data_IF_044516745282
#
_entry.id   IF_044516745282
#
_cell.length_a   1.000
_cell.length_b   1.000
_cell.length_c   1.000
_cell.angle_alpha   90.00
_cell.angle_beta   90.00
_cell.angle_gamma   90.00
#
_symmetry.space_group_name_H-M   'P 1'
#
loop_
_entity.id
_entity.type
_entity.pdbx_description
1 polymer ?
#
# COMPACT_ATOMS: atom_id res chain seq x y z
N UNK A 1 23.98 39.31 -69.06
CA UNK A 1 23.74 37.98 -68.48
C UNK A 1 23.65 37.19 -68.01
N UNK A 2 22.71 37.42 -66.88
CA UNK A 2 23.63 36.31 -65.50
C UNK A 2 22.46 35.22 -65.82
N UNK A 3 22.71 34.06 -65.54
CA UNK A 3 21.57 32.76 -65.66
C UNK A 3 21.75 32.55 -63.99
N UNK A 4 20.40 32.21 -64.10
CA UNK A 4 19.85 31.90 -63.13
C UNK A 4 19.60 29.94 -62.65
N UNK A 5 20.44 29.51 -62.04
CA UNK A 5 20.17 28.27 -62.08
C UNK A 5 19.23 28.33 -60.59
N UNK A 6 18.02 27.86 -60.57
CA UNK A 6 17.28 27.32 -59.64
C UNK A 6 17.85 25.38 -59.17
N UNK A 7 18.65 25.68 -58.35
CA UNK A 7 18.58 23.91 -57.22
C UNK A 7 17.55 24.25 -56.25
N UNK A 8 16.18 23.08 -56.86
CA UNK A 8 15.47 22.37 -56.50
C UNK A 8 16.02 21.53 -55.81
N UNK A 9 16.51 21.62 -54.41
CA UNK A 9 16.69 20.05 -53.83
C UNK A 9 15.49 19.48 -52.57
N UNK A 10 14.83 18.85 -53.40
CA UNK A 10 13.56 18.05 -52.34
C UNK A 10 14.49 16.94 -51.43
N UNK A 11 15.38 17.59 -50.45
CA UNK A 11 15.65 16.29 -49.63
C UNK A 11 14.56 15.59 -49.09
N UNK A 12 14.59 14.45 -49.65
CA UNK A 12 13.47 13.37 -49.42
C UNK A 12 14.15 12.48 -48.14
N UNK A 13 13.62 13.14 -47.00
CA UNK A 13 14.46 12.37 -45.80
C UNK A 13 13.38 10.91 -45.69
N UNK A 14 14.68 10.03 -45.60
CA UNK A 14 14.20 8.73 -45.41
C UNK A 14 12.86 8.59 -44.45
N UNK A 15 12.44 7.33 -44.59
CA UNK A 15 11.03 7.02 -43.44
C UNK A 15 11.93 6.53 -42.85
N UNK A 16 12.87 6.22 -42.74
CA UNK A 16 13.83 5.82 -41.24
C UNK A 16 14.86 6.69 -40.86
N UNK A 17 14.76 7.79 -41.28
CA UNK A 17 15.61 8.90 -40.84
C UNK A 17 14.55 9.78 -40.04
N UNK A 18 13.30 10.02 -40.57
CA UNK A 18 11.99 10.60 -40.36
C UNK A 18 11.94 9.48 -38.75
N UNK A 19 11.52 8.35 -38.51
CA UNK A 19 11.71 7.41 -38.11
C UNK A 19 12.54 7.49 -36.04
N UNK A 20 13.98 7.62 -36.56
CA UNK A 20 14.90 7.94 -35.91
C UNK A 20 14.65 9.12 -35.07
N UNK A 21 14.81 10.32 -35.99
CA UNK A 21 14.07 11.65 -35.67
C UNK A 21 12.90 11.44 -34.62
N UNK A 22 11.99 11.03 -34.68
CA UNK A 22 11.01 10.42 -33.99
C UNK A 22 11.41 9.90 -32.76
N UNK A 23 11.54 9.38 -32.76
CA UNK A 23 11.85 8.31 -31.55
C UNK A 23 13.65 8.80 -30.97
N UNK A 24 14.50 9.78 -31.35
CA UNK A 24 15.44 10.57 -30.46
C UNK A 24 14.87 11.80 -29.80
N UNK A 25 13.48 12.11 -30.43
CA UNK A 25 12.75 13.35 -29.86
C UNK A 25 11.83 12.97 -28.59
N UNK A 26 11.27 11.41 -28.93
CA UNK A 26 11.40 10.69 -27.36
C UNK A 26 11.65 10.35 -26.26
N UNK A 27 13.07 10.19 -26.94
CA UNK A 27 13.80 9.89 -25.86
C UNK A 27 14.69 10.88 -25.31
N UNK A 28 14.69 12.15 -25.93
CA UNK A 28 15.12 13.57 -25.26
C UNK A 28 13.69 14.29 -24.81
N UNK A 29 12.58 13.69 -24.25
CA UNK A 29 11.43 14.48 -23.53
C UNK A 29 11.78 14.91 -22.25
N UNK A 30 12.59 16.32 -22.33
CA UNK A 30 12.63 16.96 -21.33
C UNK A 30 10.83 17.17 -20.34
N UNK A 31 11.33 16.80 -18.98
CA UNK A 31 9.84 17.04 -18.30
C UNK A 31 9.50 18.08 -18.02
N UNK A 32 8.66 18.17 -18.93
CA UNK A 32 7.87 19.69 -18.60
C UNK A 32 6.63 19.08 -18.06
N UNK A 33 6.04 20.54 -17.50
CA UNK A 33 4.27 20.15 -16.81
C UNK A 33 3.69 19.82 -17.69
N UNK A 34 3.57 19.70 -19.09
CA UNK A 34 2.73 19.19 -20.01
C UNK A 34 2.61 17.62 -20.23
N UNK A 35 4.51 17.02 -20.25
CA UNK A 35 4.37 15.92 -19.97
C UNK A 35 3.51 14.92 -19.09
N UNK A 36 3.81 15.65 -17.78
CA UNK A 36 3.65 15.20 -16.18
C UNK A 36 1.75 15.00 -16.39
N UNK A 37 1.30 15.59 -17.02
CA UNK A 37 -0.42 15.69 -16.87
C UNK A 37 -0.43 14.74 -18.21
N UNK A 38 -0.07 14.57 -19.31
CA UNK A 38 -0.15 13.39 -20.32
C UNK A 38 0.15 11.80 -19.53
N UNK A 39 1.11 11.83 -19.27
CA UNK A 39 1.43 10.73 -18.21
C UNK A 39 0.60 10.23 -17.52
N UNK A 40 0.30 11.43 -16.26
CA UNK A 40 -1.01 10.98 -15.32
C UNK A 40 -2.65 10.69 -15.97
N UNK A 41 -2.48 11.38 -16.80
CA UNK A 41 -3.84 11.16 -17.73
C UNK A 41 -3.69 10.00 -18.72
N UNK A 42 -2.75 9.22 -18.87
CA UNK A 42 -2.61 8.24 -19.51
C UNK A 42 -2.77 7.07 -18.54
N UNK A 43 -2.35 7.47 -17.03
CA UNK A 43 -1.99 6.31 -16.04
C UNK A 43 -3.91 6.28 -15.94
N UNK A 44 -4.14 7.39 -15.70
CA UNK A 44 -5.66 7.20 -15.48
C UNK A 44 -6.71 6.35 -16.35
N UNK A 45 -6.57 6.74 -17.32
CA UNK A 45 -7.08 5.83 -18.21
C UNK A 45 -6.63 4.63 -18.84
N UNK A 46 -5.67 4.33 -18.61
CA UNK A 46 -4.56 2.99 -18.88
C UNK A 46 -5.61 2.10 -17.39
N UNK A 47 -5.29 3.00 -16.33
CA UNK A 47 -6.09 2.07 -14.80
C UNK A 47 -7.62 1.29 -15.16
N UNK A 48 -8.62 1.95 -15.77
CA UNK A 48 -9.83 1.69 -16.16
C UNK A 48 -9.79 0.85 -16.98
N UNK A 49 -9.00 0.72 -18.06
CA UNK A 49 -8.98 -0.27 -19.38
C UNK A 49 -8.30 -1.63 -18.56
N UNK A 50 -6.85 -1.69 -17.54
CA UNK A 50 -6.65 -2.66 -17.17
C UNK A 50 -7.64 -3.08 -16.04
N UNK A 51 -8.16 -2.01 -15.31
CA UNK A 51 -9.52 -2.88 -14.63
C UNK A 51 -10.55 -4.05 -14.91
N UNK A 52 -11.44 -3.40 -16.04
CA UNK A 52 -12.13 -3.93 -17.22
C UNK A 52 -11.49 -5.15 -17.54
N UNK A 53 -9.88 -5.38 -17.71
CA UNK A 53 -9.30 -6.20 -18.53
C UNK A 53 -9.21 -7.63 -17.13
N UNK A 54 -8.56 -6.83 -15.98
CA UNK A 54 -8.38 -7.85 -14.83
C UNK A 54 -9.30 -8.07 -14.41
N UNK A 55 -10.91 -7.61 -14.55
CA UNK A 55 -12.06 -8.07 -13.73
C UNK A 55 -12.15 -9.47 -15.08
N UNK A 56 -11.88 -9.39 -16.43
CA UNK A 56 -12.18 -10.02 -17.21
C UNK A 56 -11.24 -11.76 -17.08
N UNK A 57 -9.59 -11.43 -16.59
CA UNK A 57 -9.01 -12.60 -16.32
C UNK A 57 -9.39 -12.69 -15.03
N UNK A 58 -10.32 -12.24 -14.21
CA UNK A 58 -10.62 -12.87 -12.56
C UNK A 58 -9.13 -12.21 -11.81
N UNK A 59 -8.45 -10.98 -11.63
CA UNK A 59 -7.66 -10.53 -11.34
C UNK A 59 -7.48 -9.27 -11.31
N UNK A 60 -7.11 -8.46 -9.71
CA UNK A 60 -6.94 -6.63 -10.36
C UNK A 60 -6.48 -5.83 -11.49
N UNK A 61 -6.99 -5.02 -11.95
CA UNK A 61 -6.35 -4.48 -12.87
C UNK A 61 -5.09 -3.74 -12.61
N UNK A 62 -4.40 -3.19 -11.21
CA UNK A 62 -3.57 -2.93 -10.79
C UNK A 62 -2.48 -3.88 -10.85
N UNK A 63 -2.19 -5.21 -10.95
CA UNK A 63 -1.47 -6.44 -11.28
C UNK A 63 -0.87 -5.95 -12.54
N UNK A 64 -1.74 -5.74 -13.53
CA UNK A 64 -1.56 -5.37 -15.03
C UNK A 64 -1.05 -4.13 -14.98
N UNK A 65 -1.14 -2.88 -14.43
CA UNK A 65 -0.46 -1.74 -14.10
C UNK A 65 1.07 -1.96 -13.86
N UNK A 66 1.05 -2.91 -12.64
CA UNK A 66 2.66 -2.89 -12.08
C UNK A 66 3.14 -3.68 -13.30
N UNK A 67 3.34 -4.47 -13.91
CA UNK A 67 3.69 -4.95 -15.63
C UNK A 67 3.96 -4.36 -16.54
N UNK A 68 2.61 -3.07 -16.52
CA UNK A 68 2.97 -2.14 -17.55
C UNK A 68 4.21 -1.34 -16.96
N UNK A 69 4.28 -1.22 -15.86
CA UNK A 69 5.35 -0.01 -15.14
C UNK A 69 6.52 -1.37 -15.63
N UNK A 70 7.11 -2.32 -15.22
CA UNK A 70 7.81 -3.04 -15.01
C UNK A 70 8.21 -3.27 -16.70
N UNK A 71 7.44 -3.61 -17.74
CA UNK A 71 7.89 -3.65 -19.39
C UNK A 71 8.78 -2.04 -19.64
N UNK A 72 7.56 -0.82 -19.43
CA UNK A 72 8.26 0.40 -19.87
C UNK A 72 9.56 0.75 -19.20
N UNK A 73 10.10 -0.53 -17.94
CA UNK A 73 11.22 -0.36 -17.39
C UNK A 73 12.44 -0.83 -18.80
N UNK A 74 11.89 -1.96 -18.81
CA UNK A 74 12.32 -2.90 -19.93
C UNK A 74 13.00 -2.18 -21.25
N UNK A 75 11.81 -1.76 -21.40
CA UNK A 75 12.01 -0.19 -23.00
C UNK A 75 12.69 0.75 -22.94
N UNK A 76 14.07 0.74 -21.89
CA UNK A 76 14.80 1.66 -21.67
C UNK A 76 14.36 3.70 -21.75
N UNK A 77 12.95 3.80 -21.21
CA UNK A 77 12.72 4.77 -20.89
C UNK A 77 13.10 4.95 -19.21
N UNK A 78 14.43 5.58 -18.94
CA UNK A 78 14.81 6.09 -18.58
C UNK A 78 13.97 7.18 -17.79
N UNK A 79 12.65 7.26 -17.04
CA UNK A 79 11.54 8.00 -15.98
C UNK A 79 12.39 8.51 -15.25
N UNK A 80 13.61 8.89 -15.48
CA UNK A 80 14.26 10.22 -14.17
C UNK A 80 13.59 11.33 -14.25
N UNK A 81 12.55 11.75 -14.97
CA UNK A 81 11.58 12.47 -14.89
C UNK A 81 10.34 12.82 -14.71
N UNK A 82 9.86 11.23 -13.92
CA UNK A 82 8.86 11.65 -12.82
C UNK A 82 9.03 11.63 -11.63
N UNK A 83 8.09 12.62 -11.10
CA UNK A 83 8.56 12.84 -9.94
C UNK A 83 7.59 11.55 -8.55
N UNK A 84 8.04 10.24 -9.27
CA UNK A 84 7.79 8.47 -8.34
C UNK A 84 7.52 8.68 -7.17
N UNK A 85 8.51 9.89 -6.24
CA UNK A 85 8.69 9.87 -4.87
C UNK A 85 7.27 10.52 -4.28
N UNK A 86 7.38 11.57 -5.16
CA UNK A 86 6.06 12.87 -5.10
C UNK A 86 4.80 12.83 -5.54
N UNK A 87 4.54 11.34 -6.65
CA UNK A 87 3.50 10.93 -6.69
C UNK A 87 3.00 9.77 -5.65
N UNK A 88 4.01 9.26 -5.13
CA UNK A 88 4.02 8.29 -3.91
C UNK A 88 3.48 8.47 -3.16
N UNK A 89 3.99 9.69 -2.40
CA UNK A 89 3.58 10.35 -1.18
C UNK A 89 1.93 10.80 -1.13
N UNK A 90 1.57 11.54 -2.06
CA UNK A 90 0.56 11.76 -2.97
C UNK A 90 -0.34 10.63 -2.48
N UNK A 91 -0.38 9.89 -3.38
CA UNK A 91 -0.92 8.92 -3.48
C UNK A 91 -1.65 7.36 -2.35
N UNK A 92 -0.54 7.49 -1.47
CA UNK A 92 -0.36 6.86 -0.14
C UNK A 92 -0.70 7.80 0.93
N UNK A 93 -1.03 9.09 1.09
CA UNK A 93 -1.56 9.77 1.98
C UNK A 93 -3.18 9.42 1.46
N UNK A 94 -3.71 9.85 0.11
CA UNK A 94 -5.28 9.12 -0.11
C UNK A 94 -5.25 7.69 0.49
N UNK A 95 -5.00 7.09 0.07
CA UNK A 95 -5.15 5.81 0.15
C UNK A 95 -5.35 5.43 1.66
N UNK A 96 -4.33 6.09 2.61
CA UNK A 96 -4.60 6.16 4.20
C UNK A 96 -5.51 6.54 4.41
N UNK A 97 -5.72 7.86 4.21
CA UNK A 97 -7.27 8.89 4.42
C UNK A 97 -8.37 7.88 4.08
N UNK A 98 -8.62 7.20 3.12
CA UNK A 98 -9.22 6.06 2.33
C UNK A 98 -9.69 5.26 3.30
N UNK A 99 -8.64 3.97 3.85
CA UNK A 99 -8.67 3.79 4.41
C UNK A 99 -8.88 3.64 6.11
N UNK A 100 -8.53 4.84 6.41
CA UNK A 100 -9.35 5.41 7.67
C UNK A 100 -10.66 6.28 7.98
N UNK A 101 -11.57 6.42 6.71
CA UNK A 101 -12.60 6.53 6.48
C UNK A 101 -13.33 5.82 6.45
N UNK A 102 -12.95 4.17 6.02
CA UNK A 102 -13.94 2.97 5.24
C UNK A 102 -13.85 2.35 6.63
N UNK A 103 -13.42 2.93 8.20
CA UNK A 103 -13.77 2.65 9.80
C UNK A 103 -15.21 2.73 10.16
N UNK A 104 -15.58 1.25 10.59
CA UNK A 104 -16.88 1.67 10.80
C UNK A 104 -17.38 1.40 12.45
N UNK A 105 -16.41 1.79 13.20
CA UNK A 105 -16.96 2.27 14.22
C UNK A 105 -18.39 1.70 15.28
N UNK A 106 -19.03 2.32 14.21
CA UNK A 106 -20.33 2.68 15.13
C UNK A 106 -21.55 1.34 15.15
N UNK A 107 -21.00 0.64 13.48
CA UNK A 107 -21.88 -0.66 13.24
C UNK A 107 -21.74 -1.47 14.22
N UNK A 108 -20.14 -1.99 14.81
CA UNK A 108 -19.76 -2.84 15.97
C UNK A 108 -20.15 -2.69 16.94
N UNK A 109 -20.57 -1.24 17.39
CA UNK A 109 -20.82 -0.67 18.65
C UNK A 109 -21.87 -1.64 19.68
N UNK A 110 -22.88 -2.41 18.31
CA UNK A 110 -23.98 -3.29 19.01
C UNK A 110 -23.74 -4.59 18.70
N UNK A 111 -22.37 -4.79 18.30
CA UNK A 111 -22.07 -6.21 18.30
C UNK A 111 -20.89 -6.63 18.71
N UNK A 112 -20.84 -7.89 19.84
CA UNK A 112 -19.41 -8.44 20.96
C UNK A 112 -18.67 -8.55 19.36
N UNK A 113 -18.52 -8.00 18.30
CA UNK A 113 -17.17 -8.04 17.80
C UNK A 113 -16.36 -7.38 17.53
N UNK A 114 -16.72 -6.15 17.72
CA UNK A 114 -15.94 -4.73 17.99
C UNK A 114 -14.58 -4.63 18.69
N UNK A 115 -14.70 -5.26 19.91
CA UNK A 115 -13.53 -5.52 20.81
C UNK A 115 -12.80 -6.87 20.47
N UNK A 116 -13.15 -7.78 20.01
CA UNK A 116 -12.34 -8.63 19.18
C UNK A 116 -11.52 -8.36 17.83
N UNK A 117 -12.19 -7.35 17.42
CA UNK A 117 -11.48 -7.06 16.10
C UNK A 117 -10.44 -5.83 16.50
N UNK A 118 -11.06 -4.98 17.54
CA UNK A 118 -9.64 -4.02 18.06
C UNK A 118 -8.29 -5.01 18.74
N UNK A 119 -8.70 -6.25 19.07
CA UNK A 119 -7.81 -6.73 19.70
C UNK A 119 -6.85 -7.43 18.45
N UNK A 120 -7.80 -8.15 17.38
CA UNK A 120 -6.88 -8.77 16.44
C UNK A 120 -6.36 -7.74 15.29
N UNK A 121 -6.96 -6.67 15.52
CA UNK A 121 -6.00 -5.27 15.04
C UNK A 121 -4.65 -4.80 15.67
N UNK A 122 -4.90 -4.68 16.73
CA UNK A 122 -3.82 -4.44 17.84
C UNK A 122 -2.95 -5.09 18.05
N UNK A 123 -2.96 -6.19 18.89
CA UNK A 123 -2.00 -7.75 19.44
C UNK A 123 -2.07 -8.89 18.01
N UNK A 124 -2.81 -8.96 17.46
CA UNK A 124 -3.09 -9.32 16.11
C UNK A 124 -1.78 -8.94 15.23
N UNK A 125 -1.96 -7.61 14.98
CA UNK A 125 -0.79 -6.92 14.38
C UNK A 125 0.65 -7.28 14.73
N UNK A 126 0.80 -6.76 15.92
CA UNK A 126 2.12 -6.67 16.78
C UNK A 126 2.94 -8.10 16.90
N UNK A 127 1.74 -9.19 17.01
CA UNK A 127 2.32 -10.12 17.26
C UNK A 127 3.06 -10.64 15.50
N UNK A 128 2.36 -10.70 14.67
CA UNK A 128 2.35 -10.80 13.51
C UNK A 128 3.74 -10.88 13.61
N UNK A 129 4.14 -8.72 13.55
CA UNK A 129 5.23 -8.65 13.02
C UNK A 129 6.76 -9.33 13.44
N UNK A 130 6.16 -9.70 14.54
CA UNK A 130 7.08 -10.51 15.67
C UNK A 130 7.74 -12.07 14.89
N UNK A 131 6.56 -12.47 14.57
CA UNK A 131 6.58 -13.60 13.87
C UNK A 131 7.24 -13.24 12.61
N UNK A 132 6.65 -12.28 11.47
CA UNK A 132 7.13 -11.96 10.60
C UNK A 132 8.58 -11.76 10.19
N UNK A 133 9.42 -11.14 11.67
CA UNK A 133 11.03 -11.04 11.79
C UNK A 133 11.72 -11.63 12.23
N UNK A 134 11.44 -12.76 12.51
CA UNK A 134 11.90 -14.15 12.56
C UNK A 134 11.89 -15.14 11.65
N UNK A 135 10.86 -15.22 10.86
CA UNK A 135 10.28 -15.65 9.67
C UNK A 135 11.23 -15.33 8.34
N UNK A 136 10.98 -13.78 8.76
CA UNK A 136 12.10 -12.97 7.40
C UNK A 136 13.33 -13.54 7.71
N UNK A 137 13.79 -12.94 9.41
CA UNK A 137 15.52 -13.07 9.59
C UNK A 137 16.12 -13.90 9.27
N UNK A 138 15.25 -15.63 9.62
CA UNK A 138 16.04 -16.85 9.29
C UNK A 138 15.95 -16.85 7.76
N UNK A 139 15.25 -17.05 6.81
CA UNK A 139 14.70 -16.85 5.60
C UNK A 139 15.82 -16.61 4.67
N UNK A 140 16.10 -15.13 5.50
CA UNK A 140 17.25 -13.81 4.00
C UNK A 140 18.47 -14.66 4.78
N UNK A 141 18.98 -14.98 5.96
CA UNK A 141 19.95 -15.46 6.60
C UNK A 141 20.19 -16.63 5.54
N UNK A 142 18.98 -17.94 5.51
CA UNK A 142 19.35 -19.06 4.99
C UNK A 142 19.56 -19.15 3.48
N UNK A 143 18.75 -17.99 2.52
CA UNK A 143 18.84 -17.72 1.22
C UNK A 143 20.33 -16.66 1.49
N UNK A 144 20.59 -16.28 1.97
CA UNK A 144 22.53 -15.53 1.73
C UNK A 144 23.41 -16.93 2.19
N UNK A 145 23.59 -17.55 2.69
CA UNK A 145 24.22 -18.64 3.17
C UNK A 145 24.18 -19.60 2.16
N UNK A 146 23.06 -20.03 1.42
CA UNK A 146 23.17 -21.61 0.59
C UNK A 146 22.71 -20.73 -0.83
N UNK A 147 22.43 -19.88 -1.69
CA UNK A 147 21.92 -19.16 -2.39
C UNK A 147 22.51 -17.74 -2.64
N UNK A 148 23.61 -17.46 -2.04
CA UNK A 148 24.44 -16.22 -2.41
C UNK A 148 24.00 -14.98 -2.99
N UNK A 149 22.02 -14.43 -2.00
CA UNK A 149 21.59 -13.65 -1.74
C UNK A 149 22.23 -12.94 -1.05
N UNK A 150 22.31 -11.32 -1.29
CA UNK A 150 22.83 -10.54 -0.41
C UNK A 150 24.09 -10.87 0.01
N UNK A 151 25.04 -11.12 -1.01
CA UNK A 151 26.70 -11.91 -0.71
C UNK A 151 27.19 -10.28 -0.44
N UNK A 152 28.44 -11.06 0.61
CA UNK A 152 28.63 -9.78 1.04
C UNK A 152 28.02 -8.88 2.07
N UNK A 153 26.73 -8.86 2.02
CA UNK A 153 26.33 -7.95 2.97
C UNK A 153 26.07 -8.58 4.53
N UNK A 154 26.79 -7.67 5.70
CA UNK A 154 26.85 -8.11 6.87
C UNK A 154 25.20 -8.58 7.21
N UNK A 155 25.07 -9.79 8.39
CA UNK A 155 24.25 -10.42 8.80
C UNK A 155 23.03 -9.40 9.67
N UNK A 156 23.80 -8.55 10.00
CA UNK A 156 23.19 -6.99 10.67
C UNK A 156 22.17 -6.62 9.70
N UNK A 157 22.29 -6.21 8.64
CA UNK A 157 22.08 -5.60 7.88
C UNK A 157 20.66 -6.20 6.97
N UNK A 158 21.10 -7.71 7.02
CA UNK A 158 19.74 -8.86 6.60
C UNK A 158 18.92 -8.84 7.58
N UNK A 159 19.59 -8.81 8.73
CA UNK A 159 18.49 -8.28 10.05
C UNK A 159 17.31 -7.25 9.32
N UNK A 160 17.89 -5.92 9.07
CA UNK A 160 17.44 -4.53 9.06
C UNK A 160 16.29 -4.84 7.78
N UNK A 161 16.97 -5.45 6.72
CA UNK A 161 16.05 -6.02 5.67
C UNK A 161 14.67 -6.27 5.80
N UNK A 162 15.02 -7.65 6.87
CA UNK A 162 13.80 -8.26 7.09
C UNK A 162 12.72 -7.34 8.21
N UNK A 163 12.74 -6.41 8.87
CA UNK A 163 12.41 -4.93 9.70
C UNK A 163 11.90 -4.47 8.62
N UNK A 164 12.30 -3.74 7.32
CA UNK A 164 11.87 -3.27 6.39
C UNK A 164 10.53 -3.99 5.67
N UNK A 165 11.11 -5.20 5.40
CA UNK A 165 9.93 -5.95 5.16
C UNK A 165 8.54 -6.21 5.84
N UNK A 166 8.99 -6.57 7.11
CA UNK A 166 8.11 -6.51 8.28
C UNK A 166 7.17 -5.30 8.52
N UNK A 167 7.68 -4.41 8.25
CA UNK A 167 6.75 -2.74 8.15
C UNK A 167 5.53 -3.12 7.11
N UNK A 168 5.98 -3.73 6.08
CA UNK A 168 4.97 -3.51 4.91
C UNK A 168 4.32 -4.47 4.84
N UNK A 169 4.83 -6.18 5.13
CA UNK A 169 3.99 -7.49 5.25
C UNK A 169 3.03 -7.90 6.45
N UNK A 170 2.57 -7.08 7.44
CA UNK A 170 2.09 -6.92 8.56
C UNK A 170 0.69 -5.87 8.06
N UNK A 171 0.88 -4.81 7.43
CA UNK A 171 -0.64 -4.20 7.17
C UNK A 171 -1.18 -5.10 6.35
N UNK A 172 -2.63 -5.06 6.30
CA UNK A 172 -3.63 -5.31 5.36
C UNK A 172 -4.18 -3.84 4.79
N UNK A 173 -4.99 -4.12 3.57
CA UNK A 173 -4.99 -3.61 2.72
C UNK A 173 -6.45 -3.83 2.09
N UNK A 174 -7.33 -2.31 2.37
CA UNK A 174 -9.35 -2.92 1.94
C UNK A 174 -9.58 -2.86 1.03
N UNK A 175 -8.49 -2.07 -0.24
CA UNK A 175 -8.81 -2.32 -1.90
C UNK A 175 -8.44 -3.80 -2.72
N UNK A 176 -7.72 -4.74 -1.43
CA UNK A 176 -7.61 -5.97 -2.30
C UNK A 176 -8.62 -6.88 -1.31
N UNK A 177 -9.35 -6.50 -0.49
CA UNK A 177 -10.54 -6.62 0.15
C UNK A 177 -11.77 -6.83 -0.56
N UNK A 178 -11.66 -5.50 -1.14
CA UNK A 178 -13.12 -5.43 -1.79
C UNK A 178 -12.93 -5.96 -3.07
N UNK A 179 -11.62 -5.90 -3.51
CA UNK A 179 -11.60 -6.72 -4.87
C UNK A 179 -12.19 -8.01 -5.13
N UNK A 180 -11.49 -8.82 -3.99
CA UNK A 180 -12.27 -9.86 -3.89
C UNK A 180 -13.47 -10.09 -3.40
N UNK A 181 -14.18 -9.51 -2.30
CA UNK A 181 -15.30 -9.23 -1.48
C UNK A 181 -16.53 -9.41 -2.72
N UNK A 182 -16.36 -8.66 -3.39
CA UNK A 182 -17.11 -8.45 -5.06
C UNK A 182 -17.46 -9.59 -5.52
N UNK A 183 -16.52 -10.60 -5.93
CA UNK A 183 -16.81 -11.95 -6.32
C UNK A 183 -17.23 -12.67 -5.64
N UNK A 184 -17.88 -12.53 -4.36
CA UNK A 184 -18.73 -13.20 -3.58
C UNK A 184 -20.03 -12.49 -3.60
N UNK A 185 -21.01 -13.51 -3.92
CA UNK A 185 -22.31 -13.54 -3.95
C UNK A 185 -22.88 -13.93 -1.92
N UNK A 186 -23.76 -12.87 -1.89
CA UNK A 186 -24.05 -13.04 -0.76
C UNK A 186 -23.15 -13.01 0.68
N UNK A 187 -21.84 -11.86 0.65
CA UNK A 187 -20.86 -12.13 1.37
C UNK A 187 -21.55 -11.82 2.84
N UNK A 188 -20.58 -11.67 3.42
CA UNK A 188 -21.06 -11.53 4.88
C UNK A 188 -20.97 -10.25 5.85
N UNK A 189 -21.23 -9.62 6.24
CA UNK A 189 -21.39 -8.29 6.88
C UNK A 189 -20.21 -7.90 7.97
N UNK A 190 -20.44 -8.82 8.64
CA UNK A 190 -19.22 -9.41 10.12
C UNK A 190 -18.05 -9.30 9.36
N UNK A 191 -17.75 -10.20 8.12
CA UNK A 191 -15.99 -9.94 7.43
C UNK A 191 -15.90 -9.03 7.45
N UNK A 192 -16.27 -8.12 6.58
CA UNK A 192 -16.07 -6.85 5.83
C UNK A 192 -15.53 -5.82 6.85
N UNK A 193 -17.01 -5.87 8.20
CA UNK A 193 -16.49 -4.85 9.11
C UNK A 193 -15.49 -5.06 9.93
N UNK A 194 -15.05 -6.24 10.44
CA UNK A 194 -13.82 -7.42 10.70
C UNK A 194 -12.47 -6.72 10.09
N UNK A 195 -12.44 -6.67 8.90
CA UNK A 195 -11.62 -6.23 7.92
C UNK A 195 -11.74 -4.73 7.54
N UNK A 196 -12.42 -4.20 8.08
CA UNK A 196 -12.49 -2.42 7.97
C UNK A 196 -11.50 -1.92 9.08
N UNK A 197 -11.98 -2.53 10.34
CA UNK A 197 -11.00 -2.22 11.26
C UNK A 197 -9.53 -2.68 11.47
N UNK A 198 -9.68 -3.55 10.83
CA UNK A 198 -8.27 -4.44 10.83
C UNK A 198 -7.22 -3.50 9.72
N UNK A 199 -7.68 -3.35 8.89
CA UNK A 199 -6.96 -2.79 7.76
C UNK A 199 -6.93 -1.02 8.10
N UNK A 200 -7.33 -0.30 8.58
CA UNK A 200 -7.08 1.05 9.43
C UNK A 200 -6.35 1.30 10.25
N UNK A 201 -6.29 0.10 11.09
CA UNK A 201 -5.98 0.26 12.72
C UNK A 201 -4.51 -0.63 12.36
N UNK A 202 -3.94 -1.63 11.34
CA UNK A 202 -2.72 -2.13 11.20
C UNK A 202 -1.95 -1.15 10.60
N UNK A 203 -2.07 -0.49 9.72
CA UNK A 203 -1.53 0.63 9.06
C UNK A 203 -0.68 1.60 10.19
N UNK A 204 -1.30 2.25 10.91
CA UNK A 204 -1.03 2.79 12.07
C UNK A 204 0.20 2.48 13.16
N UNK A 205 -0.33 0.90 13.76
CA UNK A 205 0.56 0.00 14.26
C UNK A 205 1.79 -0.16 13.46
N UNK A 206 1.68 -0.75 12.61
CA UNK A 206 2.61 -0.91 11.44
C UNK A 206 3.81 -0.13 12.03
N UNK A 207 3.28 1.23 10.97
CA UNK A 207 4.70 2.54 11.37
C UNK A 207 4.88 2.88 12.92
N UNK A 208 4.30 2.77 13.60
CA UNK A 208 5.02 2.88 15.08
C UNK A 208 5.70 1.44 15.13
N UNK A 209 5.07 0.59 15.32
CA UNK A 209 5.99 -0.34 15.55
C UNK A 209 7.24 -0.79 14.57
N UNK A 210 7.70 -0.29 13.77
CA UNK A 210 8.46 -0.37 12.61
C UNK A 210 9.85 0.30 12.99
N UNK A 211 9.53 1.94 13.58
CA UNK A 211 10.35 2.54 13.68
C UNK A 211 11.01 2.13 15.17
N UNK A 212 10.21 1.31 15.88
CA UNK A 212 10.78 0.79 17.28
C UNK A 212 11.15 -0.26 16.99
N UNK A 213 11.27 -1.33 16.00
CA UNK A 213 11.64 -2.15 15.52
C UNK A 213 13.15 -1.29 15.35
N UNK A 214 13.52 -0.54 14.69
CA UNK A 214 14.76 0.24 13.65
C UNK A 214 15.40 0.76 15.03
N UNK A 215 15.19 1.07 16.06
CA UNK A 215 15.63 1.42 17.66
C UNK A 215 16.22 0.82 17.87
N UNK A 216 15.28 -0.61 18.24
CA UNK A 216 16.19 -1.60 18.64
C UNK A 216 17.30 -2.40 18.11
N UNK A 217 17.05 -2.53 16.60
CA UNK A 217 17.92 -2.50 15.80
C UNK A 217 19.56 -1.59 16.00
N UNK A 218 19.56 -0.87 15.61
CA UNK A 218 20.36 0.19 16.16
C UNK A 218 21.47 0.37 17.49
N UNK A 219 20.24 0.23 18.30
CA UNK A 219 20.83 -0.55 19.62
C UNK A 219 21.82 -1.56 19.99
N UNK A 220 21.25 -2.68 19.21
CA UNK A 220 22.01 -3.99 19.82
C UNK A 220 23.05 -4.62 18.59
N UNK A 221 23.25 -3.22 17.61
CA UNK A 221 24.56 -2.93 16.94
C UNK A 221 25.52 -1.74 16.92
N UNK A 222 26.27 -2.53 17.95
CA UNK A 222 27.90 -1.31 17.97
C UNK A 222 28.40 -0.69 17.34
N UNK A 223 28.47 -0.75 15.71
CA UNK A 223 28.82 0.02 14.94
C UNK A 223 27.55 1.26 14.57
N UNK A 224 26.11 1.11 14.78
CA UNK A 224 25.53 2.14 15.03
C UNK A 224 25.13 2.40 16.12
N UNK A 225 25.12 1.86 17.56
CA UNK A 225 25.18 2.46 18.72
C UNK A 225 25.39 4.06 18.87
N UNK A 226 25.75 4.69 17.99
CA UNK A 226 26.31 6.12 18.34
C UNK A 226 25.41 6.87 17.39
N UNK A 227 24.28 6.39 16.81
CA UNK A 227 23.41 7.16 16.17
C UNK A 227 22.03 6.62 17.10
N UNK A 228 22.04 5.76 17.83
CA UNK A 228 21.03 5.05 18.91
C UNK A 228 20.91 6.42 20.52
N UNK A 229 20.38 8.14 19.88
CA UNK A 229 20.06 8.79 21.22
C UNK A 229 18.75 8.27 22.03
N UNK A 230 19.10 8.87 22.91
CA UNK A 230 17.59 8.82 23.74
C UNK A 230 16.57 9.71 23.37
N UNK A 231 16.35 10.75 22.57
CA UNK A 231 16.12 11.62 21.33
C UNK A 231 15.01 11.22 20.40
N UNK A 232 15.71 10.04 20.13
CA UNK A 232 14.95 9.02 18.86
C UNK A 232 13.82 8.45 19.84
N UNK A 233 14.00 8.37 20.24
CA UNK A 233 12.79 7.95 21.41
C UNK A 233 11.45 8.30 21.37
N UNK A 234 12.29 9.69 21.65
CA UNK A 234 11.16 10.89 22.17
C UNK A 234 10.70 11.18 20.68
N UNK A 235 11.34 11.63 19.81
CA UNK A 235 11.14 11.98 18.03
C UNK A 235 9.96 11.25 17.63
N UNK A 236 10.24 9.45 17.82
CA UNK A 236 8.94 8.59 17.45
C UNK A 236 7.86 8.54 18.17
N UNK A 237 8.21 8.83 19.66
CA UNK A 237 6.55 9.19 20.27
C UNK A 237 5.92 10.62 19.82
N UNK A 238 6.59 11.90 20.16
CA UNK A 238 6.68 12.95 19.29
C UNK A 238 5.52 12.90 17.72
N UNK A 239 5.99 12.05 16.98
CA UNK A 239 5.68 12.00 15.71
C UNK A 239 3.90 10.94 15.60
N UNK A 240 4.33 10.25 16.89
CA UNK A 240 2.68 9.25 16.49
C UNK A 240 1.94 10.09 16.99
N UNK A 241 2.55 10.97 18.55
CA UNK A 241 1.46 11.85 19.25
C UNK A 241 0.63 13.49 17.98
N UNK A 242 1.46 13.36 17.44
CA UNK A 242 1.73 15.26 16.49
C UNK A 242 0.15 14.72 15.14
N UNK A 243 1.28 13.50 14.67
CA UNK A 243 0.09 12.67 13.67
C UNK A 243 -1.42 12.72 14.02
N UNK A 244 -1.59 11.90 14.98
CA UNK A 244 -2.87 11.58 15.46
C UNK A 244 -3.30 12.99 16.28
N UNK A 245 -3.02 13.65 16.55
CA UNK A 245 -3.60 14.87 17.66
C UNK A 245 -3.88 16.01 16.05
N UNK A 246 -2.55 16.38 15.08
CA UNK A 246 -3.31 17.17 13.76
C UNK A 246 -4.39 16.37 12.87
N UNK A 247 -4.17 14.55 13.20
CA UNK A 247 -5.23 14.03 12.08
C UNK A 247 -6.66 14.10 12.76
N UNK A 248 -6.64 14.06 14.32
CA UNK A 248 -8.02 14.18 14.88
C UNK A 248 -8.72 15.33 14.59
N UNK A 249 -7.69 16.77 15.05
CA UNK A 249 -8.43 17.85 14.94
C UNK A 249 -9.02 18.07 13.47
N UNK A 250 -8.03 18.03 12.28
CA UNK A 250 -8.20 18.08 11.09
C UNK A 250 -9.59 17.05 10.44
N UNK A 251 -9.90 16.11 11.22
CA UNK A 251 -10.86 15.15 11.12
C UNK A 251 -12.11 15.90 11.36
N UNK A 252 -11.89 16.43 13.01
CA UNK A 252 -13.11 17.14 13.14
C UNK A 252 -13.20 18.83 12.54
N UNK A 253 -12.28 19.50 12.12
CA UNK A 253 -12.96 20.15 10.81
C UNK A 253 -13.02 20.22 9.46
N UNK A 254 -12.84 18.89 8.98
CA UNK A 254 -13.37 18.28 7.70
C UNK A 254 -14.97 18.25 8.18
N UNK A 255 -15.17 17.35 8.95
CA UNK A 255 -16.42 17.05 9.12
C UNK A 255 -17.28 18.09 9.49
N UNK A 256 -16.79 19.08 10.43
CA UNK A 256 -17.67 20.58 10.48
C UNK A 256 -17.50 21.46 9.15
N UNK A 257 -16.13 21.39 8.11
CA UNK A 257 -16.56 21.88 6.78
C UNK A 257 -17.65 21.04 5.81
N UNK A 258 -17.68 20.05 6.18
CA UNK A 258 -18.78 18.86 5.03
C UNK A 258 -19.89 19.51 5.63
N UNK A 259 -20.16 19.45 7.03
CA UNK A 259 -21.74 20.09 7.45
C UNK A 259 -22.52 21.35 7.39
N UNK A 260 -21.61 22.21 7.20
CA UNK A 260 -21.99 23.36 7.16
C UNK A 260 -21.44 24.51 6.16
N UNK A 261 -20.70 24.04 5.05
CA UNK A 261 -20.05 24.84 4.11
C UNK A 261 -20.45 24.22 2.87
N UNK A 262 -20.72 22.86 2.89
CA UNK A 262 -20.25 22.36 1.68
C UNK A 262 -21.99 21.45 1.01
N UNK A 263 -22.27 22.73 -0.15
CA UNK A 263 -23.96 22.35 -0.67
C UNK A 263 -23.80 20.96 -1.36
N UNK A 264 -22.66 20.80 -2.10
CA UNK A 264 -22.53 20.08 -3.32
C UNK A 264 -22.01 18.87 -3.01
N UNK A 265 -22.14 18.08 -3.62
CA UNK A 265 -21.03 16.54 -3.51
C UNK A 265 -19.59 16.61 -4.38
N UNK A 266 -19.54 17.23 -5.37
CA UNK A 266 -18.32 17.42 -5.86
C UNK A 266 -17.63 18.27 -4.68
N UNK A 267 -17.73 19.16 -4.06
CA UNK A 267 -17.31 19.81 -3.39
C UNK A 267 -16.55 19.23 -2.14
N UNK A 268 -17.60 18.34 -1.91
CA UNK A 268 -17.16 17.32 -0.86
C UNK A 268 -16.07 16.35 -0.94
N UNK A 269 -15.21 15.76 -2.31
CA UNK A 269 -14.44 15.68 -2.59
C UNK A 269 -13.57 16.32 -2.33
N UNK A 270 -13.79 17.62 -3.30
CA UNK A 270 -12.02 18.40 -3.38
C UNK A 270 -11.94 18.61 -2.02
N UNK A 271 -12.85 18.67 -1.01
CA UNK A 271 -12.59 19.41 0.69
C UNK A 271 -12.02 18.07 1.04
N UNK A 272 -11.99 16.71 1.71
CA UNK A 272 -12.03 15.78 1.70
C UNK A 272 -10.20 15.71 1.07
N UNK A 273 -9.77 15.40 -0.38
CA UNK A 273 -8.48 15.83 -0.50
C UNK A 273 -7.67 16.79 -0.23
N UNK A 274 -8.12 17.94 0.24
CA UNK A 274 -7.47 19.44 0.11
C UNK A 274 -7.09 19.23 1.53
N UNK A 275 -7.99 18.60 2.58
CA UNK A 275 -8.08 18.58 4.24
C UNK A 275 -6.33 17.51 4.13
N UNK A 276 -6.78 16.44 3.21
CA UNK A 276 -5.37 14.95 3.19
C UNK A 276 -4.30 15.73 3.20
N UNK A 277 -3.85 16.71 1.69
CA UNK A 277 -2.85 17.45 1.65
C UNK A 277 -2.16 18.28 2.65
N UNK A 278 -2.98 19.09 3.20
CA UNK A 278 -3.10 19.96 4.39
C UNK A 278 -2.64 19.17 5.27
N UNK A 279 -3.14 18.44 5.61
CA UNK A 279 -3.02 17.24 7.09
C UNK A 279 -1.44 16.94 7.17
N UNK A 280 -1.35 16.34 6.00
CA UNK A 280 0.17 15.43 5.54
C UNK A 280 1.16 16.52 6.02
N UNK A 281 0.92 17.75 5.21
CA UNK A 281 1.84 18.58 5.06
C UNK A 281 2.13 19.07 6.62
N UNK A 282 1.44 19.81 7.14
CA UNK A 282 1.24 20.50 8.57
C UNK A 282 2.03 18.87 9.05
N UNK A 283 1.52 18.12 9.32
CA UNK A 283 2.36 16.91 10.38
C UNK A 283 3.32 16.58 10.20
N UNK A 284 3.94 16.39 8.69
CA UNK A 284 4.99 16.22 7.94
C UNK A 284 5.95 17.48 8.65
N UNK A 285 5.86 18.90 8.29
CA UNK A 285 6.72 19.85 8.77
C UNK A 285 6.80 19.57 9.95
N UNK A 286 6.04 19.28 10.71
CA UNK A 286 6.15 18.99 12.21
C UNK A 286 7.10 17.91 12.48
N UNK A 287 6.50 16.54 12.34
CA UNK A 287 7.60 15.56 12.21
C UNK A 287 7.14 14.83 11.07
N UNK A 288 8.30 14.77 10.43
CA UNK A 288 8.28 14.25 9.17
C UNK A 288 7.54 13.19 9.26
N UNK A 289 7.62 11.83 9.72
CA UNK A 289 6.87 10.63 10.48
C UNK A 289 5.25 10.41 10.64
N UNK A 290 4.71 11.98 11.34
CA UNK A 290 3.28 12.44 11.20
C UNK A 290 2.72 12.16 10.14
N UNK A 291 2.85 12.58 9.27
CA UNK A 291 2.49 13.04 7.85
C UNK A 291 1.23 11.81 7.64
N UNK A 292 1.38 10.52 7.35
CA UNK A 292 0.85 9.11 6.93
C UNK A 292 -0.11 9.13 8.25
N UNK A 293 0.29 9.23 9.60
CA UNK A 293 -0.30 8.87 10.47
C UNK A 293 -2.06 9.82 10.53
N UNK A 294 -1.36 11.21 10.33
CA UNK A 294 -2.35 11.94 10.39
C UNK A 294 -3.52 12.13 9.56
N UNK A 295 -3.22 11.38 8.40
CA UNK A 295 -4.42 11.25 6.65
C UNK A 295 -4.73 10.43 7.47
N UNK A 296 -3.93 8.99 7.79
CA UNK A 296 -5.34 8.36 8.63
C UNK A 296 -6.03 8.17 9.27
N UNK A 297 -5.73 8.97 10.88
CA UNK A 297 -6.49 9.08 12.01
C UNK A 297 -7.26 10.47 11.27
N UNK A 298 -7.24 11.05 10.36
CA UNK A 298 -8.07 11.74 9.82
C UNK A 298 -9.31 11.51 9.01
N UNK A 299 -8.98 10.40 8.06
CA UNK A 299 -10.17 9.38 7.64
C UNK A 299 -11.26 8.89 8.99
N UNK A 300 -10.08 8.60 9.91
CA UNK A 300 -10.94 7.63 10.91
C UNK A 300 -11.84 8.17 11.90
N UNK A 301 -11.28 9.83 12.07
CA UNK A 301 -11.99 11.10 13.05
C UNK A 301 -13.32 11.24 12.37
N UNK A 302 -13.15 11.47 10.98
CA UNK A 302 -14.22 12.15 9.86
C UNK A 302 -15.41 10.51 9.56
N UNK A 303 -15.02 9.75 9.12
CA UNK A 303 -15.67 8.51 9.57
C UNK A 303 -16.53 8.69 10.92
N UNK A 304 -15.93 8.68 11.93
CA UNK A 304 -16.45 8.57 12.88
C UNK A 304 -17.66 9.60 13.76
N UNK A 305 -17.15 10.74 13.38
CA UNK A 305 -17.75 12.15 13.65
C UNK A 305 -19.24 12.69 12.44
N UNK A 306 -18.81 12.14 11.48
CA UNK A 306 -20.10 12.05 10.30
C UNK A 306 -21.37 11.23 10.44
N UNK A 307 -20.94 9.94 10.87
CA UNK A 307 -21.93 9.20 11.22
C UNK A 307 -22.54 9.48 12.14
N UNK A 308 -21.99 9.60 13.43
CA UNK A 308 -23.04 10.46 14.67
C UNK A 308 -24.03 11.20 14.57
N UNK A 309 -23.75 12.09 13.20
CA UNK A 309 -24.48 13.57 12.99
C UNK A 309 -25.45 13.02 11.70
N UNK A 310 -25.25 11.99 10.62
CA UNK A 310 -25.56 12.53 9.38
C UNK A 310 -26.49 10.81 8.86
N UNK A 311 -27.54 11.59 7.89
CA UNK A 311 -28.10 10.31 7.50
C UNK A 311 -26.37 9.33 6.55
N UNK A 312 -27.01 7.99 6.34
CA UNK A 312 -26.47 6.88 6.13
C UNK A 312 -26.11 7.01 4.74
N UNK A 313 -27.23 7.67 4.33
CA UNK A 313 -27.03 7.62 2.50
C UNK A 313 -25.85 8.86 2.10
N UNK A 314 -25.40 10.13 2.81
CA UNK A 314 -24.66 10.81 3.13
C UNK A 314 -22.80 10.38 2.80
N UNK A 315 -22.87 9.36 3.65
CA UNK A 315 -21.58 8.50 4.42
C UNK A 315 -21.22 7.66 2.72
N UNK A 316 -22.11 6.89 2.54
CA UNK A 316 -21.82 5.96 1.54
C UNK A 316 -21.43 6.38 0.25
N UNK A 317 -22.46 8.00 0.09
CA UNK A 317 -21.92 8.31 -1.17
C UNK A 317 -20.51 8.91 -1.54
N UNK A 318 -20.03 9.77 -0.35
CA UNK A 318 -18.79 10.09 0.35
C UNK A 318 -17.34 8.77 -0.10
N UNK A 319 -18.05 7.29 0.44
CA UNK A 319 -17.41 6.49 0.35
C UNK A 319 -16.75 5.83 -0.92
N UNK A 320 -18.37 6.08 -1.66
CA UNK A 320 -18.25 5.49 -3.13
C UNK A 320 -17.14 6.45 -3.97
N UNK A 321 -17.78 8.16 -3.80
CA UNK A 321 -16.65 8.69 -4.74
C UNK A 321 -15.42 8.61 -4.76
N UNK A 322 -15.38 8.53 -3.21
CA UNK A 322 -13.67 8.60 -2.94
C UNK A 322 -13.00 7.36 -3.18
N UNK A 323 -13.71 6.24 -3.80
CA UNK A 323 -13.49 4.68 -4.42
C UNK A 323 -13.36 4.95 -5.66
N UNK A 324 -13.36 5.65 -6.28
CA UNK A 324 -12.70 6.17 -8.07
C UNK A 324 -11.55 6.56 -8.03
N UNK A 325 -11.36 7.46 -6.65
CA UNK A 325 -10.09 7.97 -6.52
C UNK A 325 -8.88 7.21 -6.07
N UNK A 326 -9.62 6.49 -5.30
CA UNK A 326 -8.77 5.67 -4.63
C UNK A 326 -8.38 4.39 -5.26
N UNK A 327 -8.87 4.03 -6.60
CA UNK A 327 -8.70 3.38 -7.63
C UNK A 327 -7.44 3.86 -8.23
N UNK A 328 -7.68 5.08 -8.93
CA UNK A 328 -7.03 5.99 -9.69
C UNK A 328 -5.48 5.99 -9.01
N UNK A 329 -5.12 5.99 -7.09
CA UNK A 329 -4.05 6.01 -6.20
C UNK A 329 -3.27 4.93 -6.56
N UNK A 330 -4.26 3.48 -6.34
CA UNK A 330 -3.75 2.49 -6.38
C UNK A 330 -2.75 2.30 -7.77
N UNK A 331 -3.42 2.70 -8.55
CA UNK A 331 -3.14 2.53 -10.11
C UNK A 331 -1.85 2.97 -10.51
N UNK A 332 -1.63 4.35 -9.74
CA UNK A 332 -0.35 5.29 -9.79
C UNK A 332 0.87 4.55 -9.24
N UNK A 333 0.38 3.85 -8.06
CA UNK A 333 1.37 3.25 -7.60
C UNK A 333 1.64 2.08 -7.87
N UNK A 334 0.56 1.13 -8.10
CA UNK A 334 1.24 -0.29 -8.96
C UNK A 334 2.10 0.30 -10.20
N UNK A 335 2.27 1.17 -10.85
CA UNK A 335 2.90 1.10 -11.82
C UNK A 335 4.02 1.65 -11.69
N UNK A 336 4.14 2.86 -10.63
CA UNK A 336 5.27 3.62 -10.11
C UNK A 336 6.15 2.77 -9.59
N UNK A 337 6.10 2.19 -8.79
CA UNK A 337 6.46 0.59 -8.48
C UNK A 337 7.38 -0.63 -9.55
N UNK A 338 6.05 -0.86 -10.21
CA UNK A 338 6.41 -1.46 -11.55
C UNK A 338 7.45 -0.86 -12.25
N UNK A 339 7.46 0.45 -12.04
CA UNK A 339 8.67 1.17 -13.07
C UNK A 339 9.88 1.88 -12.34
N UNK A 340 10.11 1.66 -10.87
CA UNK A 340 11.31 1.71 -10.55
C UNK A 340 12.45 0.34 -9.88
N UNK A 341 11.68 -0.68 -10.34
CA UNK A 341 11.75 -2.08 -10.03
C UNK A 341 12.72 -2.75 -11.23
N UNK A 342 13.84 -3.01 -10.89
CA UNK A 342 14.63 -4.09 -12.11
C UNK A 342 14.35 -5.02 -12.46
N UNK A 343 13.56 -5.56 -13.70
CA UNK A 343 13.44 -6.88 -14.35
C UNK A 343 14.24 -7.82 -13.77
N UNK A 344 15.42 -7.33 -14.29
CA UNK A 344 16.40 -9.12 -14.10
C UNK A 344 16.56 -9.40 -12.69
N UNK A 345 16.82 -8.97 -11.76
CA UNK A 345 16.62 -8.70 -10.28
C UNK A 345 15.20 -9.41 -9.41
N UNK A 346 14.22 -8.23 -10.11
CA UNK A 346 13.02 -8.91 -9.55
C UNK A 346 12.44 -10.21 -9.78
N UNK A 347 12.85 -10.89 -11.05
CA UNK A 347 12.79 -12.05 -11.84
C UNK A 347 13.66 -13.41 -10.93
N UNK A 348 14.85 -12.68 -10.29
CA UNK A 348 16.01 -13.22 -9.86
C UNK A 348 15.39 -13.55 -8.16
N UNK A 349 15.12 -12.32 -7.70
CA UNK A 349 14.71 -12.55 -6.26
C UNK A 349 13.13 -13.27 -6.38
N UNK A 350 11.99 -14.04 -7.28
CA UNK A 350 11.05 -14.73 -6.98
C UNK A 350 11.03 -16.12 -5.80
N UNK A 351 12.29 -16.27 -6.11
CA UNK A 351 12.27 -17.83 -4.97
C UNK A 351 11.91 -17.19 -3.68
N UNK A 352 12.69 -15.84 -3.38
CA UNK A 352 12.45 -15.70 -1.82
C UNK A 352 10.96 -14.64 -2.04
N UNK A 353 10.47 -14.06 -2.74
CA UNK A 353 9.16 -13.46 -2.61
C UNK A 353 8.55 -14.50 -2.70
N UNK A 354 8.39 -15.95 -3.33
CA UNK A 354 7.53 -16.97 -3.02
C UNK A 354 7.54 -17.81 -1.34
N UNK A 355 8.86 -17.45 -0.79
CA UNK A 355 8.90 -18.13 0.16
C UNK A 355 8.15 -16.96 1.75
N UNK A 356 8.24 -15.29 1.20
CA UNK A 356 7.77 -14.42 1.76
C UNK A 356 6.19 -14.38 2.22
N UNK A 357 5.61 -15.68 0.31
CA UNK A 357 4.14 -15.06 0.36
C UNK A 357 3.62 -16.71 1.41
N UNK A 358 4.40 -17.58 1.46
CA UNK A 358 3.81 -18.75 2.38
C UNK A 358 4.36 -18.25 4.08
N UNK A 359 5.10 -17.59 4.18
CA UNK A 359 5.02 -16.49 5.49
C UNK A 359 3.40 -15.90 5.43
N UNK A 360 2.98 -15.52 4.68
CA UNK A 360 1.57 -14.94 4.30
C UNK A 360 0.86 -15.78 4.67
N UNK A 361 0.27 -17.21 4.36
CA UNK A 361 -0.33 -18.25 4.16
C UNK A 361 -0.28 -18.48 5.59
N UNK A 362 0.93 -18.70 6.52
CA UNK A 362 0.83 -19.12 7.52
C UNK A 362 1.26 -18.26 9.00
N UNK A 363 1.52 -17.40 8.80
CA UNK A 363 1.31 -16.06 9.93
C UNK A 363 -0.12 -16.00 10.37
N UNK A 364 -0.78 -15.73 9.15
CA UNK A 364 -2.31 -15.19 9.30
C UNK A 364 -3.03 -16.16 9.65
N UNK A 365 -2.97 -17.10 9.82
CA UNK A 365 -4.44 -18.14 10.59
C UNK A 365 -3.62 -18.05 12.19
N UNK A 366 -2.25 -18.34 12.64
CA UNK A 366 -2.40 -18.15 13.68
C UNK A 366 -2.60 -16.73 14.56
N UNK A 367 -2.39 -15.77 14.08
CA UNK A 367 -3.09 -14.56 14.85
C UNK A 367 -4.55 -14.56 15.09
N UNK A 368 -5.28 -14.89 13.76
CA UNK A 368 -6.50 -15.15 14.03
C UNK A 368 -6.68 -16.29 15.09
N UNK A 369 -6.47 -17.16 15.06
CA UNK A 369 -6.92 -18.47 16.12
C UNK A 369 -6.26 -17.90 17.29
N UNK A 370 -5.23 -17.11 17.77
CA UNK A 370 -4.33 -17.09 19.15
C UNK A 370 -5.36 -15.54 19.50
N UNK A 371 -6.11 -14.74 18.42
CA UNK A 371 -6.68 -13.48 19.13
C UNK A 371 -8.19 -13.19 18.63
N UNK A 372 -9.22 -14.10 17.77
CA UNK A 372 -10.03 -13.99 17.63
C UNK A 372 -10.79 -14.77 18.14
N UNK A 373 -11.93 -14.89 19.11
CA UNK A 373 -12.40 -15.90 20.07
C UNK A 373 -13.86 -16.41 19.31
N UNK A 374 -13.95 -17.48 19.65
CA UNK A 374 -14.82 -18.45 19.10
C UNK A 374 -16.70 -18.11 19.22
N UNK A 375 -16.35 -17.22 20.57
CA UNK A 375 -17.56 -16.53 21.00
C UNK A 375 -18.16 -15.40 19.61
N UNK A 376 -17.53 -14.92 18.81
CA UNK A 376 -17.64 -13.57 18.08
C UNK A 376 -18.34 -13.82 17.09
N UNK A 377 -17.60 -15.03 16.19
CA UNK A 377 -17.99 -15.44 14.88
C UNK A 377 -18.25 -16.92 14.64
N UNK A 378 -18.51 -17.37 13.62
CA UNK A 378 -18.66 -19.09 13.40
C UNK A 378 -17.76 -19.41 13.17
N UNK A 379 -17.62 -20.53 13.15
CA UNK A 379 -15.89 -21.38 12.87
C UNK A 379 -15.95 -21.30 11.51
N UNK A 380 -16.62 -21.02 10.72
CA UNK A 380 -16.12 -20.87 9.11
C UNK A 380 -16.23 -19.69 8.97
N UNK A 381 -16.65 -18.53 9.44
CA UNK A 381 -16.34 -17.37 9.37
C UNK A 381 -14.42 -17.25 9.87
N UNK A 382 -14.23 -17.44 10.88
CA UNK A 382 -12.89 -17.75 11.51
C UNK A 382 -12.03 -18.31 10.82
N UNK A 383 -12.16 -19.19 9.74
CA UNK A 383 -11.32 -20.27 8.72
C UNK A 383 -11.48 -19.38 7.84
N UNK A 384 -12.70 -18.46 7.22
CA UNK A 384 -12.23 -17.72 6.15
C UNK A 384 -11.64 -16.52 6.30
N UNK A 385 -11.51 -15.83 7.84
CA UNK A 385 -10.76 -14.87 8.08
C UNK A 385 -8.89 -15.19 8.37
N UNK A 386 -8.74 -16.66 8.93
CA UNK A 386 -7.58 -17.23 8.98
C UNK A 386 -6.98 -17.41 7.71
N UNK A 387 -7.98 -17.52 6.53
CA UNK A 387 -7.29 -17.67 5.12
C UNK A 387 -6.90 -16.53 4.46
N UNK A 388 -7.81 -15.73 4.90
CA UNK A 388 -7.67 -14.27 3.97
C UNK A 388 -6.84 -13.07 4.66
N UNK A 389 -5.88 -12.81 3.99
CA UNK A 389 -4.90 -12.17 4.48
C UNK A 389 -4.84 -10.89 3.35
N UNK A 390 -5.67 -9.30 3.14
CA UNK A 390 -5.42 -9.06 2.13
C UNK A 390 -4.35 -7.94 2.01
N UNK A 391 -3.57 -8.39 0.90
CA UNK A 391 -2.02 -7.44 0.68
C UNK A 391 -2.50 -6.64 -0.51
N UNK A 392 -2.06 -5.64 -0.58
CA UNK A 392 -2.08 -4.11 -1.91
C UNK A 392 -1.31 -3.49 -2.15
N UNK A 393 -2.00 -2.60 -2.73
CA UNK A 393 -0.92 -1.12 -2.60
C UNK A 393 -0.43 -0.60 -1.37
N UNK A 394 -0.96 -0.45 0.03
CA UNK A 394 -0.08 -0.17 0.95
C UNK A 394 0.53 -0.69 1.08
N UNK A 395 0.71 -1.56 1.33
CA UNK A 395 1.40 -2.87 1.44
C UNK A 395 3.00 -2.67 0.39
N UNK A 396 2.95 -2.37 -0.68
CA UNK A 396 4.31 -2.33 -1.29
C UNK A 396 4.67 -0.80 -1.61
N UNK A 397 3.64 0.14 -1.19
CA UNK A 397 4.02 1.30 -1.11
C UNK A 397 5.14 1.59 0.21
N UNK A 398 4.26 1.06 1.15
CA UNK A 398 5.29 1.19 2.44
C UNK A 398 6.63 0.56 2.18
N UNK A 399 6.96 -0.66 1.73
CA UNK A 399 8.66 -0.66 1.37
C UNK A 399 9.31 -0.02 0.82
N UNK A 400 8.32 0.70 0.10
CA UNK A 400 9.37 1.82 -0.98
C UNK A 400 9.80 3.22 -0.40
N UNK A 401 8.59 3.40 0.65
CA UNK A 401 8.71 4.29 1.53
C UNK A 401 10.34 4.32 2.95
N UNK A 402 9.97 2.50 3.47
CA UNK A 402 10.80 2.28 4.32
C UNK A 402 11.97 3.30 4.34
N UNK A 403 12.95 2.64 3.14
CA UNK A 403 14.45 3.76 3.42
C UNK A 403 14.43 5.12 3.70
N UNK A 404 13.26 5.74 2.42
CA UNK A 404 12.84 7.19 3.08
C UNK A 404 12.57 7.74 4.80
N UNK A 405 11.87 6.45 5.17
CA UNK A 405 11.39 7.18 6.85
C UNK A 405 12.65 6.63 7.69
N UNK A 406 13.50 5.34 7.21
CA UNK A 406 14.74 5.51 7.97
C UNK A 406 15.29 6.43 7.83
N UNK A 407 16.02 7.18 6.63
CA UNK A 407 16.34 8.29 6.93
C UNK A 407 16.04 9.46 7.48
N UNK A 408 14.70 9.93 7.25
CA UNK A 408 14.41 11.17 7.95
C UNK A 408 13.83 11.03 9.50
N UNK A 409 13.89 9.63 9.79
CA UNK A 409 13.84 9.35 11.42
C UNK A 409 15.47 9.40 11.92
N UNK A 410 16.07 8.70 11.44
CA UNK A 410 17.73 9.05 12.39
C UNK A 410 18.38 9.74 11.80
N UNK A 411 18.41 10.15 10.74
CA UNK A 411 18.87 11.38 9.98
C UNK A 411 20.64 10.60 9.55
N UNK A 412 20.14 9.34 9.08
CA UNK A 412 21.07 8.06 8.75
C UNK A 412 20.93 8.02 7.03
N UNK A 413 21.49 8.26 6.19
CA UNK A 413 21.31 8.19 4.83
C UNK A 413 21.59 6.41 4.75
N UNK A 414 20.54 6.13 4.13
CA UNK A 414 20.44 4.64 4.03
C UNK A 414 21.36 4.19 3.14
N UNK A 415 21.47 4.75 2.25
CA UNK A 415 22.74 4.54 1.49
C UNK A 415 24.13 4.46 2.21
N UNK A 416 24.58 4.43 3.51
CA UNK A 416 26.11 4.52 4.12
C UNK A 416 25.29 3.34 5.16
N UNK A 417 24.13 2.76 5.26
CA UNK A 417 23.66 1.64 6.27
C UNK A 417 23.16 0.49 4.97
N UNK A 418 22.23 0.54 4.37
CA UNK A 418 21.82 -0.35 3.34
C UNK A 418 22.44 -0.19 2.06
N UNK A 419 23.12 -1.05 1.64
CA UNK A 419 23.92 -1.65 0.23
C UNK A 419 22.47 -1.17 -0.98
N UNK A 420 22.57 -0.12 -2.00
CA UNK A 420 21.45 -0.40 -2.86
C UNK A 420 21.05 -1.53 -3.14
N UNK A 421 21.44 -2.70 -3.27
CA UNK A 421 21.45 -3.80 -3.60
C UNK A 421 20.25 -4.71 -2.43
N UNK A 422 20.72 -4.01 -1.23
CA UNK A 422 20.00 -4.54 -0.06
C UNK A 422 18.52 -3.81 -0.59
N UNK A 423 17.99 -2.58 -0.59
CA UNK A 423 16.81 -2.10 -0.67
C UNK A 423 16.03 -2.05 -1.91
N UNK A 424 16.60 -3.02 -2.76
CA UNK A 424 16.78 -3.23 -4.17
C UNK A 424 15.63 -4.79 -3.86
N UNK A 425 16.77 -5.33 -2.96
CA UNK A 425 16.06 -6.77 -2.39
C UNK A 425 15.23 -7.19 -2.27
N UNK A 426 14.70 -6.09 -0.69
CA UNK A 426 13.50 -5.94 -0.12
C UNK A 426 12.21 -5.27 -1.03
N UNK A 427 12.22 -4.55 -1.94
CA UNK A 427 11.20 -4.01 -2.45
C UNK A 427 11.04 -4.95 -3.62
N UNK A 428 11.92 -6.07 -4.12
CA UNK A 428 11.43 -7.24 -5.52
C UNK A 428 10.43 -8.08 -4.12
N UNK A 429 11.25 -8.50 -3.32
CA UNK A 429 10.75 -9.56 -2.48
C UNK A 429 9.11 -9.37 -1.90
N UNK A 430 8.92 -8.15 -1.55
CA UNK A 430 7.82 -7.43 -0.67
C UNK A 430 6.75 -7.60 -2.10
N UNK A 431 7.62 -7.08 -2.95
CA UNK A 431 6.17 -6.35 -4.42
C UNK A 431 5.97 -8.01 -4.95
N UNK A 432 6.86 -8.96 -4.98
CA UNK A 432 6.73 -10.35 -5.78
C UNK A 432 5.50 -11.33 -4.88
N UNK A 433 5.57 -11.43 -3.26
CA UNK A 433 5.12 -12.06 -2.19
C UNK A 433 3.33 -11.47 -2.62
N UNK A 434 3.61 -9.29 -2.53
CA UNK A 434 2.03 -9.45 -2.51
C UNK A 434 1.54 -9.41 -3.74
N UNK A 435 2.17 -9.34 -4.80
CA UNK A 435 1.70 -10.23 -6.34
C UNK A 435 1.54 -11.52 -6.51
N UNK A 436 1.85 -12.12 -5.73
CA UNK A 436 1.22 -13.68 -5.98
C UNK A 436 0.68 -13.47 -4.89
N UNK A 437 0.21 -12.78 -3.73
CA UNK A 437 -0.77 -12.94 -2.70
C UNK A 437 -1.95 -12.54 -3.44
N UNK A 438 -2.14 -11.80 -3.92
CA UNK A 438 -3.25 -10.86 -4.77
C UNK A 438 -3.92 -11.60 -5.88
N UNK A 439 -2.98 -12.57 -6.74
CA UNK A 439 -3.28 -13.75 -7.49
C UNK A 439 -4.05 -14.64 -6.91
N UNK A 440 -3.07 -15.38 -6.59
CA UNK A 440 -3.56 -16.38 -5.14
C UNK A 440 -4.90 -16.11 -4.76
N UNK A 441 -5.42 -15.38 -3.97
CA UNK A 441 -6.27 -14.77 -3.16
C UNK A 441 -7.67 -14.60 -4.27
N UNK A 442 -7.29 -13.79 -5.35
CA UNK A 442 -8.40 -13.88 -6.38
C UNK A 442 -9.09 -15.37 -6.80
N UNK A 443 -8.80 -15.92 -6.97
CA UNK A 443 -9.12 -17.59 -6.89
C UNK A 443 -9.09 -18.20 -5.97
N UNK A 444 -8.79 -17.82 -4.86
CA UNK A 444 -8.58 -19.33 -3.78
C UNK A 444 -10.10 -19.00 -2.91
N UNK A 445 -9.65 -17.53 -2.57
CA UNK A 445 -10.78 -17.42 -1.52
C UNK A 445 -11.74 -17.31 -1.94
N UNK A 446 -12.71 -16.62 -3.02
CA UNK A 446 -14.18 -16.89 -3.34
C UNK A 446 -14.42 -18.97 -3.45
N UNK A 447 -13.35 -19.48 -4.01
CA UNK A 447 -14.00 -20.82 -3.68
C UNK A 447 -13.69 -21.93 -2.13
N UNK A 448 -12.88 -21.00 -1.35
CA UNK A 448 -13.33 -21.36 0.06
C UNK A 448 -14.46 -20.78 0.74
N UNK A 449 -15.14 -19.78 0.48
CA UNK A 449 -16.08 -19.24 0.76
C UNK A 449 -17.40 -19.68 0.15
N UNK A 450 -17.53 -20.40 -0.34
CA UNK A 450 -18.49 -20.95 -1.55
C UNK A 450 -18.34 -22.50 -0.82
N UNK A 451 -17.59 -23.06 -0.47
CA UNK A 451 -16.85 -24.48 -0.02
C UNK A 451 -17.56 -24.27 1.25
N UNK A 452 -17.10 -23.30 1.96
CA UNK A 452 -17.67 -22.99 3.54
C UNK A 452 -18.95 -23.36 4.21
N UNK A 453 -19.93 -22.34 3.02
CA UNK A 453 -20.82 -21.89 3.04
C UNK A 453 -21.86 -22.20 2.83
N UNK A 454 -21.85 -23.26 1.54
CA UNK A 454 -23.09 -23.53 0.63
C UNK A 454 -23.37 -24.82 1.66
N UNK A 455 -22.38 -25.26 2.40
CA UNK A 455 -23.24 -26.43 3.39
C UNK A 455 -23.69 -26.05 4.22
N UNK A 456 -23.97 -24.96 4.70
CA UNK A 456 -24.90 -24.34 5.76
C UNK A 456 -26.27 -24.28 5.19
N UNK A 457 -26.01 -23.84 3.99
CA UNK A 457 -27.53 -23.27 3.17
C UNK A 457 -28.58 -24.76 3.15
N UNK A 458 -27.40 -26.13 2.51
CA UNK A 458 -28.17 -27.29 2.68
C UNK A 458 -28.79 -27.64 3.61
N UNK A 459 -28.19 -27.94 4.75
CA UNK A 459 -28.85 -28.22 6.14
C UNK A 459 -30.06 -27.60 6.71
N UNK A 460 -30.00 -26.04 6.22
CA UNK A 460 -30.96 -25.44 6.82
C UNK A 460 -32.52 -25.89 5.92
N UNK A 461 -31.78 -25.86 4.33
CA UNK A 461 -33.27 -26.16 4.14
C UNK A 461 -34.02 -27.71 4.00
N UNK A 462 -33.01 -29.12 4.85
CA UNK A 462 -33.32 -30.39 4.83
C UNK A 462 -33.82 -30.28 6.73
N UNK A 463 -33.67 -28.67 7.25
CA UNK A 463 -34.60 -28.49 8.37
C UNK A 463 -35.91 -28.55 8.49
N UNK A 464 -36.60 -28.04 7.45
CA UNK A 464 -37.64 -27.33 7.09
C UNK A 464 -38.40 -28.59 6.23
#
# INVERSE_FOLDING_TARGET
MASLEAEGGESHLSTAEAAEGFFEGITSFHFTFESALLCLSLLIISSIVFDKLGAKFGMPGSILLFFSGLFFHISGYNFDLFPLEELHVVALSILLFFSGLSFEGCLLRKNKVLPNSIYLALFGTFISMVFWLFYLGLGFSFFQSNFGYLEGVPSSIVWLAAVAAVFSLAVQDWNSFVFVSKKIKDFRFIISNIFKVETAVSAAISVAVAEILVLIWITLNPEYASFADASLLVSIFRGLFIGSVSGLMLGLLLTYTIRFFLESKSQLILAAVSFTFIGYTIAFLAVQQGGYLCALVMGITTSLSYRNNSTEDEIEFLSEQLESLNIACEAILFFAIGLGLQPGLFFAHLPVALYAWIGIILIRPITVFLFFRRDAVSAEERKLLAAWSPKGAISMALIVTAPLLLEDTFGIKVSEILPETSAMFMSDVVCGAVLISLIFKAFVVPRLHYSLFSKLKSSQTDAI
#
